data_IF_321549585638
#
_entry.id   IF_321549585638
#
_cell.length_a   1.000
_cell.length_b   1.000
_cell.length_c   1.000
_cell.angle_alpha   90.00
_cell.angle_beta   90.00
_cell.angle_gamma   90.00
#
_symmetry.space_group_name_H-M   'P 1'
#
loop_
_entity.id
_entity.type
_entity.pdbx_description
1 polymer ?
#
# COMPACT_ATOMS: atom_id res chain seq x y z
N UNK A 1 -31.24 -10.24 -61.58
CA UNK A 1 -30.50 -9.14 -60.92
C UNK A 1 -31.05 -8.95 -59.39
N UNK A 2 -30.13 -10.04 -58.78
CA UNK A 2 -30.25 -10.00 -57.09
C UNK A 2 -29.41 -8.54 -56.67
N UNK A 3 -29.86 -7.88 -55.58
CA UNK A 3 -29.57 -6.84 -55.23
C UNK A 3 -28.95 -7.54 -53.66
N UNK A 4 -27.93 -7.68 -53.28
CA UNK A 4 -26.98 -8.08 -52.20
C UNK A 4 -27.37 -6.51 -51.57
N UNK A 5 -27.93 -6.29 -50.36
CA UNK A 5 -28.25 -5.45 -49.35
C UNK A 5 -26.96 -5.72 -48.49
N UNK A 6 -25.73 -4.80 -48.49
CA UNK A 6 -24.60 -4.65 -47.54
C UNK A 6 -25.13 -4.16 -46.11
N UNK A 7 -25.28 -4.91 -45.12
CA UNK A 7 -25.48 -4.24 -43.94
C UNK A 7 -24.40 -3.44 -43.14
N UNK A 8 -24.46 -2.39 -42.92
CA UNK A 8 -23.21 -1.77 -42.13
C UNK A 8 -23.80 -2.14 -40.79
N UNK A 9 -22.85 -2.65 -39.97
CA UNK A 9 -22.46 -2.80 -38.86
C UNK A 9 -21.98 -1.73 -38.05
N UNK A 10 -22.75 -0.84 -37.70
CA UNK A 10 -22.63 0.40 -37.01
C UNK A 10 -21.83 -0.58 -35.51
N UNK A 11 -20.52 -0.21 -35.61
CA UNK A 11 -19.82 -0.17 -34.34
C UNK A 11 -20.53 0.32 -33.65
N UNK A 12 -20.63 -0.04 -32.35
CA UNK A 12 -21.10 0.29 -31.18
C UNK A 12 -19.94 1.26 -30.55
N UNK A 13 -20.15 2.50 -30.15
CA UNK A 13 -19.47 3.29 -29.38
C UNK A 13 -18.73 2.65 -28.36
N UNK A 14 -17.36 2.72 -28.20
CA UNK A 14 -16.75 2.51 -27.21
C UNK A 14 -16.70 3.24 -26.01
N UNK A 15 -17.33 2.77 -24.81
CA UNK A 15 -17.85 2.92 -23.89
C UNK A 15 -17.00 3.61 -22.65
N UNK A 16 -16.78 5.08 -22.79
CA UNK A 16 -15.73 5.62 -21.90
C UNK A 16 -15.84 5.37 -20.80
N UNK A 17 -14.59 4.60 -20.09
CA UNK A 17 -14.07 4.46 -18.94
C UNK A 17 -14.61 5.34 -17.65
N UNK A 18 -15.88 5.41 -17.24
CA UNK A 18 -15.94 7.04 -16.73
C UNK A 18 -14.85 6.97 -15.40
N UNK A 19 -13.90 7.58 -15.34
CA UNK A 19 -12.77 7.70 -13.90
C UNK A 19 -13.66 8.10 -13.39
N UNK A 20 -13.51 7.76 -11.99
CA UNK A 20 -14.03 7.91 -10.74
C UNK A 20 -13.54 9.57 -10.11
N UNK A 21 -14.09 10.42 -10.03
CA UNK A 21 -13.51 11.37 -8.34
C UNK A 21 -13.42 10.53 -7.06
N UNK A 22 -12.36 10.65 -6.77
CA UNK A 22 -12.49 10.19 -5.23
C UNK A 22 -11.97 10.93 -4.04
N UNK A 23 -12.72 11.04 -3.49
CA UNK A 23 -12.84 11.96 -2.04
C UNK A 23 -11.83 11.21 -1.39
N UNK A 24 -10.89 12.11 -0.40
CA UNK A 24 -9.57 11.77 0.27
C UNK A 24 -9.52 13.00 1.43
N UNK A 25 -9.21 12.17 2.46
CA UNK A 25 -8.53 13.15 3.47
C UNK A 25 -7.64 12.71 4.24
N UNK A 26 -6.58 13.35 4.94
CA UNK A 26 -5.42 13.50 5.33
C UNK A 26 -5.53 13.91 6.59
N UNK A 27 -5.08 13.09 7.99
CA UNK A 27 -5.16 13.31 9.27
C UNK A 27 -3.35 13.89 9.14
N UNK A 28 -2.73 15.05 9.83
CA UNK A 28 -1.72 15.46 9.81
C UNK A 28 -0.89 15.28 11.60
N UNK A 29 -0.90 14.27 11.81
CA UNK A 29 -0.27 13.82 13.24
C UNK A 29 0.68 14.46 13.58
N UNK A 30 0.84 15.63 15.15
CA UNK A 30 1.80 16.07 15.36
C UNK A 30 2.04 15.59 17.23
N UNK A 31 1.15 15.34 17.53
CA UNK A 31 1.05 15.21 18.75
C UNK A 31 1.50 13.59 19.20
N UNK A 32 2.08 12.79 18.29
CA UNK A 32 2.40 11.27 18.55
C UNK A 32 3.63 11.77 19.28
N UNK A 33 4.39 12.53 19.03
CA UNK A 33 6.18 12.86 19.50
C UNK A 33 7.09 12.72 18.48
N UNK A 34 6.26 12.73 16.99
CA UNK A 34 7.13 12.55 15.91
C UNK A 34 6.98 13.44 14.76
N UNK A 35 8.08 13.96 14.63
CA UNK A 35 8.17 14.69 13.54
C UNK A 35 8.49 13.82 12.17
N UNK A 36 7.42 13.39 11.18
CA UNK A 36 8.22 12.53 10.41
C UNK A 36 9.24 13.47 9.16
N UNK A 37 9.18 14.93 9.22
CA UNK A 37 9.64 15.96 8.82
C UNK A 37 9.12 17.41 8.87
N UNK A 38 10.17 17.93 9.62
CA UNK A 38 9.42 19.55 9.81
C UNK A 38 8.79 20.38 8.71
N UNK A 39 9.29 19.95 7.72
CA UNK A 39 8.51 20.68 6.21
C UNK A 39 7.06 19.68 6.09
N UNK A 40 6.78 18.80 6.45
CA UNK A 40 5.37 18.08 6.23
C UNK A 40 4.65 18.30 7.61
N UNK A 41 4.79 18.92 8.61
CA UNK A 41 4.13 19.69 9.67
C UNK A 41 2.78 18.02 10.29
N UNK A 42 3.89 16.98 10.43
CA UNK A 42 4.04 15.98 10.96
C UNK A 42 3.82 14.69 10.35
N UNK A 43 3.16 13.46 11.08
CA UNK A 43 2.81 12.24 10.41
C UNK A 43 1.45 11.96 9.62
N UNK A 44 1.38 11.91 8.13
CA UNK A 44 0.40 12.31 7.98
C UNK A 44 -0.56 10.54 7.84
N UNK A 45 -2.00 10.86 7.88
CA UNK A 45 -2.81 9.58 7.99
C UNK A 45 -3.55 9.16 6.90
N UNK A 46 -3.96 8.72 6.05
CA UNK A 46 -5.14 9.02 4.76
C UNK A 46 -5.73 7.98 4.62
N UNK A 47 -6.50 8.36 4.30
CA UNK A 47 -8.41 7.81 3.48
C UNK A 47 -8.44 8.02 2.37
N UNK A 48 -8.67 7.79 1.41
CA UNK A 48 -9.36 7.55 0.02
C UNK A 48 -10.54 6.96 -0.17
N UNK A 49 -11.41 7.52 -0.48
CA UNK A 49 -12.90 6.67 -0.79
C UNK A 49 -12.50 6.28 -2.68
N UNK A 50 -12.52 4.64 -2.93
CA UNK A 50 -12.46 3.89 -3.80
C UNK A 50 -13.93 4.08 -4.45
N UNK A 51 -14.30 4.00 -5.67
CA UNK A 51 -14.95 3.73 -6.90
C UNK A 51 -14.98 2.10 -6.97
N UNK A 52 -15.53 1.55 -7.73
CA UNK A 52 -15.84 0.00 -7.85
C UNK A 52 -15.32 -1.19 -7.18
N UNK A 53 -15.59 -0.95 -5.68
CA UNK A 53 -14.38 -2.05 -4.87
C UNK A 53 -15.64 -3.16 -4.77
N UNK A 54 -16.61 -3.22 -4.75
CA UNK A 54 -17.94 -4.07 -4.54
C UNK A 54 -18.23 -4.19 -6.16
N UNK A 55 -18.25 -3.93 -6.80
CA UNK A 55 -17.97 -4.30 -8.31
C UNK A 55 -17.05 -5.54 -8.93
N UNK A 56 -16.00 -5.34 -8.15
CA UNK A 56 -14.44 -6.06 -8.75
C UNK A 56 -14.76 -7.30 -7.61
N UNK A 57 -14.51 -6.78 -6.58
CA UNK A 57 -14.96 -7.61 -5.44
C UNK A 57 -15.63 -8.27 -4.84
N UNK A 58 -17.07 -7.97 -5.63
CA UNK A 58 -18.34 -8.60 -5.27
C UNK A 58 -18.30 -9.09 -3.96
N UNK A 59 -17.80 -8.42 -2.73
CA UNK A 59 -18.48 -8.95 -1.27
C UNK A 59 -17.05 -9.16 -0.96
N UNK A 60 -16.29 -9.92 -1.87
CA UNK A 60 -15.07 -10.87 -1.16
C UNK A 60 -14.15 -10.17 -0.01
N UNK A 61 -14.02 -10.80 1.20
CA UNK A 61 -13.45 -10.57 1.81
C UNK A 61 -12.44 -11.10 2.54
N UNK A 62 -11.38 -11.04 3.16
CA UNK A 62 -10.03 -11.42 3.65
C UNK A 62 -10.19 -11.68 5.46
N UNK A 63 -9.99 -12.64 6.01
CA UNK A 63 -10.05 -12.72 7.17
C UNK A 63 -8.51 -12.66 7.62
N UNK A 64 -8.48 -11.95 9.14
CA UNK A 64 -6.79 -11.95 9.99
C UNK A 64 -6.44 -13.08 9.79
N UNK A 65 -5.11 -13.49 9.51
CA UNK A 65 -4.33 -14.88 9.89
C UNK A 65 -4.67 -15.63 11.00
N UNK A 66 -5.20 -16.55 11.09
CA UNK A 66 -6.03 -17.43 12.39
C UNK A 66 -4.50 -18.02 12.47
N UNK A 67 -3.69 -18.29 11.92
CA UNK A 67 -2.48 -19.67 12.14
C UNK A 67 -1.39 -19.10 12.39
N UNK A 68 -1.21 -17.24 12.38
CA UNK A 68 0.14 -16.69 12.88
C UNK A 68 -0.19 -16.04 14.01
N UNK A 69 0.76 -16.60 15.27
CA UNK A 69 0.28 -16.34 16.50
C UNK A 69 1.08 -15.08 16.89
N UNK A 70 1.47 -14.73 16.54
CA UNK A 70 1.60 -13.27 16.78
C UNK A 70 0.21 -11.97 16.81
N UNK A 71 -0.76 -12.32 15.54
CA UNK A 71 -2.08 -11.97 15.51
C UNK A 71 -3.38 -12.08 16.42
N UNK A 72 -2.65 -13.55 16.81
CA UNK A 72 -3.60 -13.97 17.70
C UNK A 72 -3.88 -13.71 19.15
N UNK A 73 -2.65 -12.90 19.40
CA UNK A 73 -2.24 -11.70 20.59
C UNK A 73 -3.56 -10.72 20.84
N UNK A 74 -3.89 -10.15 19.18
CA UNK A 74 -4.99 -9.28 18.86
C UNK A 74 -6.15 -9.96 19.02
N UNK A 75 -6.00 -10.78 18.19
CA UNK A 75 -7.51 -11.52 18.32
C UNK A 75 -8.44 -12.43 18.63
N UNK A 76 -7.77 -12.91 19.57
CA UNK A 76 -8.31 -14.38 20.39
C UNK A 76 -9.23 -13.77 21.42
N UNK A 77 -9.53 -14.32 22.46
CA UNK A 77 -10.58 -13.90 23.08
C UNK A 77 -10.18 -13.66 24.59
N UNK A 78 -8.67 -13.70 24.36
CA UNK A 78 -7.94 -14.00 26.16
C UNK A 78 -8.59 -12.43 26.55
N UNK A 79 -8.28 -12.23 27.97
CA UNK A 79 -7.85 -11.01 28.26
C UNK A 79 -7.15 -9.48 27.94
N UNK A 80 -5.60 -10.25 28.17
CA UNK A 80 -4.55 -9.60 27.10
C UNK A 80 -4.79 -9.20 25.68
N UNK A 81 -5.95 -10.39 24.90
CA UNK A 81 -5.94 -9.93 23.48
C UNK A 81 -6.85 -8.85 23.04
N UNK A 82 -8.27 -8.94 24.50
CA UNK A 82 -8.64 -7.53 24.65
C UNK A 82 -8.15 -6.52 24.74
N UNK A 83 -7.43 -6.57 25.91
CA UNK A 83 -6.44 -5.35 25.93
C UNK A 83 -5.25 -4.87 25.17
N UNK A 84 -5.09 -5.68 23.91
CA UNK A 84 -4.03 -5.12 22.54
C UNK A 84 -5.10 -5.20 22.06
N UNK A 85 -6.28 -5.40 21.47
CA UNK A 85 -7.53 -4.78 20.48
C UNK A 85 -8.04 -3.32 21.25
N UNK A 86 -7.79 -3.21 22.43
CA UNK A 86 -7.87 -1.81 23.17
C UNK A 86 -7.44 -0.45 22.67
N UNK A 87 -5.88 -1.17 23.25
CA UNK A 87 -4.54 -0.37 22.60
C UNK A 87 -4.29 0.21 20.94
N UNK A 88 -5.04 -1.03 19.99
CA UNK A 88 -5.03 -0.63 18.80
C UNK A 88 -6.01 0.18 18.04
N UNK A 89 -7.40 0.13 18.74
CA UNK A 89 -8.09 0.81 18.55
C UNK A 89 -8.14 1.98 19.19
N UNK A 90 -7.58 2.47 20.46
CA UNK A 90 -6.85 3.85 20.96
C UNK A 90 -6.03 4.58 19.78
N UNK A 91 -4.70 3.47 19.30
CA UNK A 91 -3.90 4.08 18.13
C UNK A 91 -4.64 4.52 16.65
N UNK A 92 -5.49 4.04 16.53
CA UNK A 92 -6.33 4.21 15.19
C UNK A 92 -7.16 5.50 15.59
N UNK A 93 -7.88 5.70 16.76
CA UNK A 93 -8.66 6.70 17.17
C UNK A 93 -7.24 8.12 16.88
N UNK A 94 -6.25 7.88 17.67
CA UNK A 94 -5.19 8.78 17.54
C UNK A 94 -4.81 9.32 16.02
N UNK A 95 -4.48 8.64 15.06
CA UNK A 95 -4.46 8.31 13.90
C UNK A 95 -5.37 9.09 12.90
N UNK A 96 -6.68 8.79 13.16
CA UNK A 96 -7.84 9.22 12.00
C UNK A 96 -8.50 10.15 12.77
N UNK A 97 -9.10 10.24 14.13
CA UNK A 97 -10.61 10.35 14.94
C UNK A 97 -10.03 11.94 16.07
N UNK A 98 -9.28 12.47 16.14
CA UNK A 98 -8.91 14.31 16.43
C UNK A 98 -8.18 14.24 17.55
N UNK A 99 -6.48 14.29 17.00
CA UNK A 99 -5.87 14.93 17.57
C UNK A 99 -4.85 15.62 16.55
N UNK A 100 -5.25 15.53 15.50
CA UNK A 100 -4.50 16.02 14.14
C UNK A 100 -4.88 17.26 14.36
N UNK A 101 -3.68 18.42 14.06
CA UNK A 101 -3.66 19.57 14.39
C UNK A 101 -4.30 20.31 12.84
N UNK A 102 -4.09 19.85 12.22
CA UNK A 102 -4.29 19.67 10.42
C UNK A 102 -5.31 18.27 9.85
N UNK A 103 -6.30 19.02 9.72
CA UNK A 103 -7.01 17.86 8.61
C UNK A 103 -7.12 18.39 7.18
N UNK A 104 -6.52 17.87 5.77
CA UNK A 104 -6.80 18.03 4.49
C UNK A 104 -7.55 17.14 3.78
N UNK A 105 -8.34 17.49 3.01
CA UNK A 105 -9.73 17.32 1.80
C UNK A 105 -9.87 17.72 0.87
N UNK A 106 -9.84 16.81 -0.12
CA UNK A 106 -10.34 16.92 -1.60
C UNK A 106 -10.54 15.67 -2.52
N UNK A 107 -10.10 15.88 -3.66
CA UNK A 107 -10.68 15.07 -4.69
C UNK A 107 -9.73 14.60 -5.50
N UNK A 108 -9.65 13.40 -6.04
CA UNK A 108 -8.07 12.97 -6.94
C UNK A 108 -8.64 12.18 -8.09
N UNK A 109 -8.66 12.29 -9.16
CA UNK A 109 -9.56 11.89 -10.60
C UNK A 109 -7.83 11.21 -11.14
N UNK A 110 -6.38 11.74 -11.17
CA UNK A 110 -5.53 11.00 -12.14
C UNK A 110 -4.83 10.80 -11.00
N UNK A 111 -3.57 9.76 -12.18
CA UNK A 111 -2.59 9.51 -11.15
C UNK A 111 -1.45 10.61 -10.86
N UNK A 112 -1.42 10.98 -11.22
CA UNK A 112 -0.73 12.22 -11.07
C UNK A 112 -1.42 12.96 -9.51
N UNK A 113 -2.93 13.41 -9.60
CA UNK A 113 -3.03 13.84 -8.11
C UNK A 113 -2.61 12.91 -6.97
N UNK A 114 -2.71 11.96 -7.17
CA UNK A 114 -2.23 10.66 -6.11
C UNK A 114 -0.95 10.82 -5.84
N UNK A 115 0.03 11.25 -6.93
CA UNK A 115 1.07 10.64 -6.85
C UNK A 115 2.12 12.17 -6.10
N UNK A 116 1.42 13.33 -6.41
CA UNK A 116 1.45 14.78 -6.22
C UNK A 116 0.80 14.66 -4.23
N UNK A 117 -0.22 14.12 -3.94
CA UNK A 117 -0.63 13.89 -2.63
C UNK A 117 0.19 13.24 -1.87
N UNK A 118 1.12 12.37 -2.35
CA UNK A 118 2.03 11.44 -1.70
C UNK A 118 3.31 11.75 -1.37
N UNK A 119 3.43 12.76 -2.28
CA UNK A 119 4.91 13.85 -2.52
C UNK A 119 5.69 12.97 -3.85
N UNK A 120 5.63 12.14 -4.24
CA UNK A 120 5.77 11.06 -5.67
C UNK A 120 6.34 10.10 -4.00
N UNK A 121 5.61 9.98 -3.59
CA UNK A 121 5.90 8.54 -2.50
C UNK A 121 7.85 8.99 -1.94
N UNK A 122 8.31 10.13 -1.72
CA UNK A 122 9.67 10.45 -1.22
C UNK A 122 9.23 11.36 0.13
N UNK A 123 10.28 11.11 0.74
CA UNK A 123 10.52 11.83 2.08
C UNK A 123 11.34 13.63 1.34
N UNK A 124 11.60 14.45 2.20
CA UNK A 124 12.63 15.69 1.74
C UNK A 124 13.78 15.29 1.30
N UNK A 125 14.39 14.41 2.10
CA UNK A 125 15.92 13.85 1.86
C UNK A 125 15.88 12.68 0.73
N UNK A 126 14.60 12.45 -0.03
CA UNK A 126 14.91 11.07 -0.94
C UNK A 126 14.49 10.26 -0.59
N UNK A 127 14.44 9.51 0.40
CA UNK A 127 14.29 8.41 0.70
C UNK A 127 12.73 8.08 0.57
N UNK A 128 12.52 7.07 -0.30
CA UNK A 128 11.33 6.60 -0.56
C UNK A 128 10.84 5.78 0.72
N UNK A 129 9.47 6.32 1.01
CA UNK A 129 8.29 5.60 1.60
C UNK A 129 7.27 4.37 1.07
N UNK A 130 7.59 3.11 1.87
CA UNK A 130 6.94 2.47 1.47
C UNK A 130 5.53 2.39 2.49
N UNK A 131 4.45 2.40 2.00
CA UNK A 131 3.23 2.62 2.62
C UNK A 131 2.34 1.41 3.34
N UNK A 132 1.64 1.30 4.22
CA UNK A 132 0.84 -0.03 4.64
C UNK A 132 -0.46 0.45 4.06
N UNK A 133 -0.87 -0.68 3.94
CA UNK A 133 -2.86 -0.15 3.66
C UNK A 133 -3.56 -1.40 3.75
N UNK A 134 -4.91 -0.82 4.11
CA UNK A 134 -6.18 -1.45 3.83
C UNK A 134 -7.04 -1.07 3.50
N UNK A 135 -7.96 -1.89 2.59
CA UNK A 135 -9.14 -1.11 2.07
C UNK A 135 -10.28 -2.01 2.83
N UNK A 136 -11.19 -1.40 2.81
CA UNK A 136 -11.91 -1.86 4.28
C UNK A 136 -13.48 -1.06 3.51
N UNK A 137 -14.65 -1.96 3.72
CA UNK A 137 -15.38 -1.55 2.45
C UNK A 137 -15.08 -0.48 1.19
N UNK A 138 -15.54 0.42 1.04
CA UNK A 138 -14.85 1.46 -0.38
C UNK A 138 -13.74 2.32 -0.08
N UNK A 139 -13.43 2.16 1.32
CA UNK A 139 -11.95 3.33 1.57
C UNK A 139 -10.91 2.52 2.05
N UNK A 140 -10.00 3.03 1.20
CA UNK A 140 -8.83 2.68 1.17
C UNK A 140 -8.02 3.36 2.69
N UNK A 141 -7.57 2.96 3.68
CA UNK A 141 -6.84 3.64 4.31
C UNK A 141 -5.38 2.75 4.78
N UNK A 142 -4.41 4.17 4.74
CA UNK A 142 -2.90 4.19 4.95
C UNK A 142 -2.08 5.02 5.40
N UNK A 143 -0.67 4.88 5.71
CA UNK A 143 -0.02 5.73 6.50
C UNK A 143 1.35 5.05 5.88
N UNK A 144 2.51 5.97 5.46
CA UNK A 144 3.97 5.70 5.52
C UNK A 144 4.13 4.74 6.94
N UNK A 145 4.78 3.19 6.26
CA UNK A 145 5.83 2.10 6.88
C UNK A 145 7.50 2.86 7.20
N UNK A 146 7.53 2.87 8.30
CA UNK A 146 9.37 3.06 8.83
C UNK A 146 9.49 4.15 9.86
N UNK A 147 9.98 3.33 10.82
CA UNK A 147 11.28 3.70 11.25
C UNK A 147 10.26 4.32 12.97
N UNK A 148 8.96 4.72 12.94
CA UNK A 148 8.38 5.94 14.14
C UNK A 148 6.74 5.30 14.43
N UNK A 149 5.78 6.00 15.50
CA UNK A 149 5.16 6.29 15.77
C UNK A 149 4.18 4.07 15.86
N UNK A 150 4.59 3.42 14.68
CA UNK A 150 3.68 2.14 14.56
C UNK A 150 4.79 0.91 14.74
N UNK A 151 6.32 1.30 14.75
CA UNK A 151 7.08 0.38 14.62
C UNK A 151 7.29 -0.72 15.61
N UNK A 152 6.68 -0.10 16.93
CA UNK A 152 6.16 -0.96 18.12
C UNK A 152 5.63 -1.72 17.84
N UNK A 153 4.50 -1.56 17.19
CA UNK A 153 3.09 -1.95 17.15
C UNK A 153 2.80 -3.46 16.80
N UNK A 154 1.88 -4.11 17.46
CA UNK A 154 1.67 -5.59 17.57
C UNK A 154 1.04 -6.11 15.62
N UNK A 155 0.45 -5.23 15.26
CA UNK A 155 0.94 -5.02 13.77
C UNK A 155 -0.13 -3.36 13.24
N UNK A 156 0.53 -3.26 11.95
CA UNK A 156 0.12 -1.77 11.70
C UNK A 156 -1.32 -1.84 10.49
N UNK A 157 -1.55 -3.32 10.34
CA UNK A 157 -2.37 -3.67 9.56
C UNK A 157 -4.02 -3.46 10.24
N UNK A 158 -3.61 -3.95 11.46
CA UNK A 158 -4.53 -3.97 12.58
C UNK A 158 -4.92 -2.61 12.89
N UNK A 159 -4.19 -1.52 13.01
CA UNK A 159 -4.61 -0.11 13.40
C UNK A 159 -5.37 0.46 11.94
N UNK A 160 -5.03 0.52 10.93
CA UNK A 160 -5.56 0.48 9.57
C UNK A 160 -7.24 0.54 9.52
N UNK A 161 -6.83 -1.00 9.70
CA UNK A 161 -8.64 -1.20 9.78
C UNK A 161 -9.53 -1.35 11.76
N UNK A 162 -9.05 -0.77 12.34
CA UNK A 162 -9.54 -0.74 13.87
C UNK A 162 -10.02 -2.31 14.04
N UNK A 163 -9.18 -2.66 14.08
CA UNK A 163 -9.00 -4.19 14.24
C UNK A 163 -10.54 -5.01 13.86
N UNK A 164 -10.88 -4.67 12.90
CA UNK A 164 -11.88 -5.21 12.02
C UNK A 164 -11.01 -6.84 11.69
N UNK A 165 -12.47 -7.86 11.84
CA UNK A 165 -11.63 -9.27 11.33
C UNK A 165 -11.36 -9.50 10.34
N UNK A 166 -11.92 -8.84 9.18
CA UNK A 166 -12.11 -8.69 7.71
C UNK A 166 -11.98 -7.40 6.72
N UNK A 167 -11.06 -7.74 5.72
CA UNK A 167 -11.17 -6.16 5.47
C UNK A 167 -11.12 -6.48 3.74
N UNK A 168 -11.91 -6.33 2.62
CA UNK A 168 -11.48 -6.44 1.25
C UNK A 168 -10.22 -6.83 0.90
N UNK A 169 -9.25 -6.00 1.37
CA UNK A 169 -7.95 -6.37 0.38
C UNK A 169 -7.10 -5.61 1.53
N UNK A 170 -5.77 -5.87 1.66
CA UNK A 170 -4.68 -5.60 2.11
C UNK A 170 -3.14 -5.91 2.00
N UNK A 171 -1.89 -4.71 2.50
CA UNK A 171 -0.70 -4.97 2.00
C UNK A 171 -0.04 -3.86 1.93
N UNK A 172 0.98 -3.67 1.17
CA UNK A 172 2.16 -2.77 1.40
C UNK A 172 1.96 -2.05 -0.15
N UNK A 173 2.53 -0.68 -0.24
CA UNK A 173 2.96 0.26 -1.86
C UNK A 173 4.36 0.81 -1.23
N UNK A 174 4.57 1.57 -2.72
CA UNK A 174 5.20 2.26 -3.09
C UNK A 174 5.35 3.02 -3.94
N UNK A 175 5.67 4.19 -4.39
CA UNK A 175 6.08 4.97 -5.50
C UNK A 175 7.23 4.84 -6.26
N UNK A 176 7.89 4.11 -6.97
CA UNK A 176 9.13 4.45 -7.74
C UNK A 176 9.06 4.89 -9.33
N UNK A 177 10.36 5.61 -9.13
CA UNK A 177 10.38 5.94 -10.80
C UNK A 177 11.03 4.91 -11.15
N UNK A 178 10.85 5.19 -13.08
CA UNK A 178 10.93 3.80 -13.82
C UNK A 178 12.72 3.74 -14.20
N UNK A 179 13.47 5.09 -14.01
CA UNK A 179 14.68 4.50 -14.00
C UNK A 179 15.30 3.64 -13.11
N UNK A 180 14.65 4.09 -12.01
CA UNK A 180 15.48 3.10 -10.59
C UNK A 180 14.80 1.61 -10.75
N UNK A 181 13.08 1.44 -11.25
CA UNK A 181 12.80 0.01 -11.58
C UNK A 181 13.49 -0.58 -13.07
N UNK A 182 13.99 0.29 -14.04
CA UNK A 182 14.57 -0.11 -15.45
C UNK A 182 15.80 -0.84 -14.84
N UNK A 183 16.24 -0.15 -13.92
CA UNK A 183 18.27 -0.58 -13.39
C UNK A 183 17.43 -1.71 -12.73
N UNK A 184 16.43 -2.36 -12.41
CA UNK A 184 16.25 -3.59 -11.95
C UNK A 184 15.95 -4.95 -12.56
N UNK A 185 15.31 -4.35 -14.13
CA UNK A 185 14.88 -4.92 -14.98
C UNK A 185 16.16 -5.10 -15.68
N UNK A 186 16.84 -4.77 -16.33
CA UNK A 186 18.18 -5.03 -17.06
C UNK A 186 19.29 -4.42 -15.78
N UNK A 187 19.93 -5.29 -16.38
CA UNK A 187 21.81 -5.37 -15.63
C UNK A 187 22.50 -4.29 -17.21
N UNK A 188 22.00 -4.18 -17.82
CA UNK A 188 22.45 -3.38 -18.74
C UNK A 188 22.66 -1.44 -18.46
N UNK A 189 23.55 -0.93 -17.90
CA UNK A 189 23.50 0.65 -17.88
C UNK A 189 23.88 1.10 -19.59
N UNK A 190 22.13 1.33 -19.78
CA UNK A 190 21.93 1.92 -20.93
C UNK A 190 21.67 3.19 -20.38
N UNK A 191 22.43 4.23 -20.58
CA UNK A 191 22.07 5.81 -19.83
C UNK A 191 21.34 5.89 -21.25
N UNK A 192 19.66 5.88 -21.02
CA UNK A 192 19.01 6.47 -21.69
C UNK A 192 17.98 8.04 -21.40
N UNK A 193 18.94 9.04 -21.17
CA UNK A 193 18.03 10.41 -21.40
C UNK A 193 17.52 10.87 -21.83
N UNK A 194 15.71 10.04 -20.79
CA UNK A 194 14.80 10.51 -21.31
C UNK A 194 14.35 11.89 -20.23
N UNK A 195 14.24 12.87 -20.96
CA UNK A 195 14.19 14.03 -20.58
C UNK A 195 13.14 14.82 -19.74
N UNK A 196 11.94 14.05 -19.48
CA UNK A 196 10.36 14.20 -19.38
C UNK A 196 10.24 13.72 -18.05
N UNK A 197 9.43 14.28 -16.90
CA UNK A 197 9.30 13.60 -15.55
C UNK A 197 9.30 12.98 -15.45
N UNK A 198 10.26 12.29 -14.16
CA UNK A 198 9.54 11.20 -13.11
C UNK A 198 8.81 10.42 -13.74
N UNK A 199 8.35 9.27 -14.63
CA UNK A 199 7.61 8.67 -14.74
C UNK A 199 7.61 7.45 -13.73
N UNK A 200 6.51 7.36 -12.72
CA UNK A 200 6.54 7.08 -11.19
C UNK A 200 5.50 5.47 -12.05
N UNK A 201 5.84 4.28 -11.24
CA UNK A 201 5.19 3.40 -11.00
C UNK A 201 4.78 3.04 -9.52
N UNK A 202 3.51 2.97 -9.47
CA UNK A 202 2.91 2.94 -8.45
C UNK A 202 2.93 1.33 -8.48
N UNK A 203 3.62 0.73 -7.46
CA UNK A 203 3.56 -0.60 -6.92
C UNK A 203 3.18 -0.81 -5.67
N UNK A 204 1.98 -2.33 -5.57
CA UNK A 204 1.18 -2.57 -4.70
C UNK A 204 0.99 -3.80 -4.45
N UNK A 205 1.14 -4.80 -3.13
CA UNK A 205 1.64 -5.51 -2.87
C UNK A 205 -0.01 -6.73 -2.11
N UNK A 206 0.07 -7.67 -1.81
CA UNK A 206 -0.50 -8.00 -0.62
C UNK A 206 0.21 -8.49 0.00
N UNK A 207 1.22 -7.60 0.32
CA UNK A 207 1.96 -7.73 1.99
C UNK A 207 1.62 -7.71 3.04
N UNK A 208 1.10 -8.25 3.74
CA UNK A 208 0.10 -8.35 5.04
C UNK A 208 0.67 -8.49 6.35
N UNK A 209 0.83 -8.11 7.15
CA UNK A 209 1.60 -9.26 8.87
C UNK A 209 0.56 -9.39 9.26
N UNK A 210 -0.95 -9.33 8.79
CA UNK A 210 -2.21 -9.71 9.64
C UNK A 210 -3.41 -10.01 9.17
N UNK A 211 -3.30 -10.13 8.02
CA UNK A 211 -4.23 -10.57 6.74
C UNK A 211 -3.37 -11.32 5.33
N UNK A 212 -4.16 -12.26 5.21
CA UNK A 212 -3.34 -13.34 4.26
C UNK A 212 -4.05 -13.09 3.15
N UNK A 213 -4.49 -12.18 2.05
CA UNK A 213 -5.27 -11.55 1.16
C UNK A 213 -4.58 -12.65 0.00
N UNK A 214 -5.91 -13.05 -0.55
CA UNK A 214 -5.77 -14.13 -1.60
C UNK A 214 -4.77 -13.18 -3.25
N UNK A 215 -3.79 -13.97 -3.70
CA UNK A 215 -3.04 -13.39 -4.20
C UNK A 215 -3.78 -13.50 -5.22
N UNK A 216 -4.50 -14.67 -5.68
CA UNK A 216 -5.79 -14.33 -7.24
C UNK A 216 -6.17 -12.82 -7.74
N UNK A 217 -6.54 -12.12 -6.12
CA UNK A 217 -7.04 -10.92 -6.45
C UNK A 217 -6.55 -9.82 -6.93
N UNK A 218 -4.89 -10.51 -6.93
CA UNK A 218 -4.31 -8.94 -7.36
C UNK A 218 -4.63 -8.06 -8.32
N UNK A 219 -4.89 -9.43 -9.70
CA UNK A 219 -5.48 -8.62 -10.75
C UNK A 219 -6.85 -7.22 -10.85
N UNK A 220 -7.39 -8.05 -10.06
CA UNK A 220 -8.46 -6.81 -9.27
C UNK A 220 -8.15 -5.75 -8.86
N UNK A 221 -7.38 -5.90 -8.04
CA UNK A 221 -6.58 -5.21 -6.94
C UNK A 221 -5.90 -3.76 -8.01
N UNK A 222 -4.65 -4.38 -8.96
CA UNK A 222 -4.47 -3.47 -9.99
C UNK A 222 -5.98 -2.86 -11.13
N UNK A 223 -6.61 -3.64 -11.18
CA UNK A 223 -7.58 -2.79 -12.04
C UNK A 223 -8.28 -1.80 -11.44
N UNK A 224 -8.67 -2.15 -9.92
CA UNK A 224 -9.56 -1.18 -9.18
C UNK A 224 -8.56 0.29 -9.12
N UNK A 225 -7.00 0.17 -8.71
CA UNK A 225 -6.50 1.56 -8.61
C UNK A 225 -6.40 1.80 -10.49
N UNK A 226 -6.32 1.46 -11.15
CA UNK A 226 -6.54 1.78 -12.90
C UNK A 226 -7.70 2.53 -13.12
N UNK A 227 -8.93 1.60 -12.68
CA UNK A 227 -10.57 2.37 -13.22
C UNK A 227 -10.24 3.64 -12.08
N UNK A 228 -9.35 3.67 -11.05
CA UNK A 228 -9.90 5.08 -10.14
C UNK A 228 -8.88 5.98 -10.29
N UNK A 229 -7.84 6.13 -11.32
CA UNK A 229 -6.92 6.95 -11.12
C UNK A 229 -6.33 7.50 -12.78
N UNK A 230 -6.70 7.92 -13.77
CA UNK A 230 -6.57 8.24 -14.50
C UNK A 230 -4.97 8.07 -14.76
N UNK A 231 -4.46 7.06 -16.21
CA UNK A 231 -3.13 7.08 -16.10
C UNK A 231 -1.67 7.13 -14.76
N UNK A 232 -2.67 6.35 -14.23
CA UNK A 232 -2.22 5.46 -12.44
C UNK A 232 -1.32 4.28 -13.81
N UNK A 233 -0.08 4.32 -13.60
CA UNK A 233 0.75 3.06 -14.02
C UNK A 233 0.78 2.17 -12.56
N UNK A 234 0.16 1.17 -12.83
CA UNK A 234 -0.02 0.14 -12.06
C UNK A 234 0.70 -1.12 -12.14
N UNK A 235 1.16 -2.04 -10.95
CA UNK A 235 2.03 -3.07 -10.74
C UNK A 235 1.86 -3.54 -9.24
N UNK A 236 0.96 -5.29 -9.40
CA UNK A 236 0.82 -5.26 -8.42
C UNK A 236 0.99 -6.65 -8.19
N UNK A 237 1.94 -7.45 -7.05
CA UNK A 237 2.40 -8.50 -7.08
C UNK A 237 2.19 -8.92 -5.62
N UNK A 238 2.39 -10.69 -5.60
CA UNK A 238 2.24 -11.25 -4.27
C UNK A 238 3.39 -10.85 -3.72
N UNK A 239 3.82 -11.03 -2.37
CA UNK A 239 4.68 -10.59 -1.82
C UNK A 239 6.14 -11.72 -1.67
N UNK A 240 5.40 -12.90 -2.30
CA UNK A 240 6.65 -13.81 -2.41
C UNK A 240 7.16 -13.91 -3.98
N UNK A 241 6.68 -13.28 -5.00
CA UNK A 241 7.68 -12.90 -6.34
C UNK A 241 8.49 -12.08 -6.23
N UNK A 242 9.16 -12.69 -6.68
CA UNK A 242 11.02 -12.02 -7.13
C UNK A 242 10.86 -10.47 -7.78
N UNK A 243 10.49 -10.08 -8.82
CA UNK A 243 9.86 -8.75 -9.02
C UNK A 243 9.93 -7.83 -7.65
N UNK A 244 8.90 -8.10 -6.70
CA UNK A 244 8.69 -7.61 -5.44
C UNK A 244 9.72 -7.13 -4.46
N UNK A 245 10.37 -8.50 -4.17
CA UNK A 245 11.15 -8.56 -3.45
C UNK A 245 12.69 -7.80 -3.84
N UNK A 246 12.54 -7.90 -5.09
CA UNK A 246 13.96 -6.97 -6.16
C UNK A 246 13.60 -5.35 -5.58
N UNK A 247 12.55 -4.77 -6.15
CA UNK A 247 11.92 -3.40 -5.54
C UNK A 247 12.41 -3.34 -3.99
N UNK A 248 11.92 -4.21 -3.02
CA UNK A 248 12.17 -3.86 -1.68
C UNK A 248 14.02 -3.53 -1.60
N UNK A 249 14.56 -4.56 -2.06
CA UNK A 249 16.31 -4.69 -1.97
C UNK A 249 16.39 -3.06 -2.54
N UNK A 250 16.23 -2.74 -4.28
CA UNK A 250 16.50 -1.40 -3.91
C UNK A 250 16.33 -0.35 -3.61
N UNK A 251 14.79 -0.09 -2.81
CA UNK A 251 14.22 0.83 -1.94
C UNK A 251 15.55 0.56 -1.11
N UNK A 252 15.41 -0.38 0.40
CA UNK A 252 17.08 0.11 0.83
C UNK A 252 18.33 0.06 0.44
N UNK A 253 18.63 -0.75 -0.55
CA UNK A 253 20.13 0.01 -1.01
C UNK A 253 19.78 1.82 -1.48
N UNK A 254 18.51 1.81 -1.67
CA UNK A 254 18.34 3.79 -2.22
C UNK A 254 18.55 4.18 -0.85
N UNK A 255 17.73 4.09 -0.13
CA UNK A 255 17.63 4.77 1.24
C UNK A 255 18.67 4.57 1.93
N UNK A 256 19.23 3.75 2.02
CA UNK A 256 20.83 3.60 2.86
C UNK A 256 22.32 4.38 1.86
N UNK A 257 22.00 4.41 0.62
CA UNK A 257 22.74 5.33 0.15
C UNK A 257 22.53 6.86 0.63
N UNK A 258 21.20 7.52 0.85
CA UNK A 258 21.19 8.73 1.36
C UNK A 258 21.86 8.81 2.71
N UNK A 259 21.42 8.16 3.88
CA UNK A 259 21.53 8.18 5.09
C UNK A 259 23.18 8.04 5.39
N UNK A 260 23.87 7.33 4.70
CA UNK A 260 25.20 7.03 5.01
C UNK A 260 25.54 6.14 6.26
N UNK A 261 24.32 5.21 6.20
CA UNK A 261 24.18 4.62 7.30
C UNK A 261 23.45 2.98 6.97
N UNK A 262 23.83 1.83 6.90
CA UNK A 262 23.40 0.71 6.19
C UNK A 262 22.04 0.56 7.13
N UNK A 263 20.73 0.11 7.03
CA UNK A 263 19.36 0.15 7.11
C UNK A 263 19.22 -1.04 7.05
N UNK A 264 19.64 -1.99 8.16
CA UNK A 264 19.46 -3.44 8.51
C UNK A 264 17.78 -3.31 8.96
N UNK A 265 17.26 -4.11 7.87
CA UNK A 265 15.31 -4.52 7.79
C UNK A 265 14.01 -3.62 7.20
N UNK A 266 13.81 -3.49 5.74
CA UNK A 266 12.29 -3.46 5.89
C UNK A 266 11.87 -4.76 5.24
N UNK A 267 12.24 -5.25 5.12
CA UNK A 267 11.46 -6.88 5.17
C UNK A 267 11.71 -7.96 6.40
N UNK A 268 11.23 -7.90 7.09
CA UNK A 268 11.12 -9.07 8.22
C UNK A 268 11.31 -10.48 8.20
N UNK A 269 11.86 -11.06 7.29
CA UNK A 269 11.90 -12.50 7.46
C UNK A 269 12.50 -12.83 8.73
N UNK A 270 11.40 -13.25 9.64
CA UNK A 270 12.27 -14.19 10.56
C UNK A 270 12.52 -15.55 10.01
N UNK A 271 13.82 -15.57 9.86
CA UNK A 271 14.93 -16.55 10.34
C UNK A 271 13.74 -17.99 10.71
N UNK A 272 13.23 -18.98 10.34
CA UNK A 272 12.86 -20.38 10.42
C UNK A 272 13.88 -20.92 11.61
N UNK A 273 13.90 -20.36 12.49
CA UNK A 273 14.92 -21.33 13.75
C UNK A 273 14.77 -22.59 13.16
N UNK A 274 15.58 -23.41 12.43
CA UNK A 274 15.84 -24.83 12.36
C UNK A 274 15.99 -24.68 13.66
N UNK A 275 15.05 -25.65 14.70
CA UNK A 275 15.22 -26.86 15.88
C UNK A 275 16.50 -27.97 15.47
N UNK A 276 17.63 -27.58 15.72
CA UNK A 276 18.93 -28.93 15.78
C UNK A 276 18.23 -29.23 16.67
N UNK A 277 17.78 -31.12 16.18
CA UNK A 277 17.54 -31.68 17.04
C UNK A 277 18.75 -32.10 17.74
N UNK A 278 18.77 -32.09 18.96
CA UNK A 278 20.26 -33.01 19.70
C UNK A 278 20.28 -34.51 19.03
N UNK A 279 21.45 -34.83 18.89
CA UNK A 279 21.97 -36.11 18.37
C UNK A 279 22.17 -36.93 19.48
N UNK A 280 21.60 -37.82 20.41
CA UNK A 280 21.42 -38.48 21.32
C UNK A 280 22.09 -39.44 21.48
N UNK A 281 23.61 -39.60 21.31
CA UNK A 281 24.49 -40.77 21.55
C UNK A 281 24.74 -41.31 22.87
#
# INVERSE_FOLDING_TARGET
>A
KRHEREEHIKESPEVEDDIAENQFIVNWNHNTGIILDEALGGYPAYRIRLKYVDDLFEGETQHYDKDYGSIQKIFGDGVHCKASRAAVKAKHKSLYKGFANRVETGTLKKGRDLEHLLRNGKRKNGEILVFTYVIREDILWFAPTGENFLKDMVSKHAVHSNCAKEVTYSGEFFLIDTKLANGLKDNNDNDSESENDEDLIFVISNSSGTYKPNKDLLPKLKKLFEKNFENLKVEAYDQEEDNYIEYGKAIERHNESLDGKLFKHLFGRSEKQRTEVPDDS
#
